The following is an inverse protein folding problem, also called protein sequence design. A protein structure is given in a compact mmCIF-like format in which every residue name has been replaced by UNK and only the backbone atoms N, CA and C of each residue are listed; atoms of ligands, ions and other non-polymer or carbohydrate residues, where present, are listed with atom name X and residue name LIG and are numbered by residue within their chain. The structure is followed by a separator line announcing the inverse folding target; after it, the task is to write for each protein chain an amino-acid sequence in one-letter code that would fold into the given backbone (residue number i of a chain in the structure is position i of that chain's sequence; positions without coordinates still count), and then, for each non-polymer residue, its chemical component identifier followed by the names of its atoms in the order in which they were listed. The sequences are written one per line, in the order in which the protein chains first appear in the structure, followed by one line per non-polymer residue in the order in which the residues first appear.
data_IF_507013540002
#
_entry.id   IF_507013540002
#
_cell.length_a   1.000
_cell.length_b   1.000
_cell.length_c   1.000
_cell.angle_alpha   90.00
_cell.angle_beta   90.00
_cell.angle_gamma   90.00
#
_symmetry.space_group_name_H-M   'P 1'
#
loop_
_entity.id
_entity.type
_entity.pdbx_description
1 polymer ?
#
# COMPACT_ATOMS: atom_id res chain seq x y z
N UNK A 1 17.04 9.94 -2.09
CA UNK A 1 17.33 8.52 -1.85
C UNK A 1 18.09 9.48 -0.29
N UNK A 2 17.02 9.37 0.84
CA UNK A 2 17.57 10.06 1.78
C UNK A 2 18.27 8.68 2.41
N UNK A 3 19.35 9.06 2.80
CA UNK A 3 20.27 7.78 3.98
C UNK A 3 19.80 8.11 5.49
N UNK A 4 18.46 7.09 5.98
CA UNK A 4 18.78 7.02 7.56
C UNK A 4 19.62 6.67 8.19
N UNK A 5 20.77 8.25 8.20
CA UNK A 5 21.65 7.30 9.30
C UNK A 5 21.48 7.30 10.50
N UNK A 6 21.29 6.10 10.63
CA UNK A 6 20.96 6.35 12.90
C UNK A 6 22.32 6.12 12.94
N UNK A 7 22.70 7.32 13.65
CA UNK A 7 24.29 8.07 14.54
C UNK A 7 23.57 7.67 16.24
N UNK A 8 23.70 6.71 16.78
CA UNK A 8 23.93 7.25 18.15
C UNK A 8 25.58 7.82 18.36
N UNK A 9 25.64 7.94 19.29
CA UNK A 9 27.47 8.77 19.60
C UNK A 9 27.64 7.94 21.03
N UNK A 10 29.03 6.95 20.30
CA UNK A 10 29.65 6.38 21.84
C UNK A 10 29.88 6.89 22.94
N UNK A 11 29.33 7.42 24.13
CA UNK A 11 30.24 7.87 25.21
C UNK A 11 30.93 6.77 25.50
N UNK A 12 32.55 7.28 25.52
CA UNK A 12 33.16 6.06 26.88
C UNK A 12 33.98 7.42 27.27
N UNK A 13 33.87 7.42 28.69
CA UNK A 13 35.16 7.73 29.37
C UNK A 13 34.65 9.27 30.50
N UNK A 14 34.66 9.09 31.29
CA UNK A 14 34.29 10.14 32.52
C UNK A 14 33.71 9.76 33.77
N UNK A 15 34.52 9.40 34.74
CA UNK A 15 33.78 9.07 36.26
C UNK A 15 33.57 10.27 36.53
N UNK A 16 32.75 10.38 37.70
CA UNK A 16 32.28 11.04 38.46
C UNK A 16 30.98 10.65 39.19
N UNK A 17 30.59 10.02 40.23
CA UNK A 17 29.30 10.07 40.87
C UNK A 17 29.03 11.72 41.70
N UNK A 18 27.53 11.64 41.18
CA UNK A 18 26.68 12.17 41.66
C UNK A 18 25.19 11.77 41.63
N UNK A 19 24.61 11.42 42.96
CA UNK A 19 23.47 11.17 43.05
C UNK A 19 21.96 11.56 42.02
N UNK A 20 21.57 10.72 41.44
CA UNK A 20 19.56 10.62 41.73
C UNK A 20 19.05 11.75 41.57
N UNK A 21 18.96 12.17 40.21
CA UNK A 21 17.55 13.06 39.64
C UNK A 21 17.30 12.99 38.81
N UNK A 22 17.11 11.53 38.02
CA UNK A 22 17.17 11.16 36.57
C UNK A 22 15.81 10.98 35.86
N UNK A 23 14.76 10.86 36.50
CA UNK A 23 13.60 10.34 35.38
C UNK A 23 12.77 11.71 35.42
N UNK A 24 12.72 12.72 35.62
CA UNK A 24 11.68 13.70 35.80
C UNK A 24 11.88 14.93 34.26
N UNK A 25 13.35 14.42 34.18
CA UNK A 25 13.82 15.65 32.74
C UNK A 25 13.51 14.95 31.68
N UNK A 26 13.37 13.40 31.15
CA UNK A 26 13.83 12.82 30.17
C UNK A 26 11.97 12.42 29.70
N UNK A 27 11.31 12.29 30.95
CA UNK A 27 9.84 12.25 31.04
C UNK A 27 9.37 13.80 30.53
N UNK A 28 9.54 14.95 31.03
CA UNK A 28 9.13 15.88 30.79
C UNK A 28 9.60 16.19 28.67
N UNK A 29 10.68 15.73 28.54
CA UNK A 29 10.97 16.05 27.01
C UNK A 29 10.73 14.87 26.12
N UNK A 30 10.11 13.75 26.73
CA UNK A 30 9.05 12.93 25.92
C UNK A 30 7.50 13.58 25.83
N UNK A 31 7.41 13.96 26.63
CA UNK A 31 6.14 14.96 26.94
C UNK A 31 5.98 16.29 26.08
N UNK A 32 7.09 17.23 25.66
CA UNK A 32 7.18 18.07 25.02
C UNK A 32 7.40 17.80 23.87
N UNK A 33 8.13 16.66 23.16
CA UNK A 33 7.90 16.01 22.25
C UNK A 33 7.16 15.54 21.32
N UNK A 34 5.96 15.18 22.33
CA UNK A 34 4.85 14.66 22.28
C UNK A 34 3.78 15.78 21.62
N UNK A 35 3.92 16.80 21.60
CA UNK A 35 2.97 18.27 21.82
C UNK A 35 3.48 18.51 20.10
N UNK A 36 4.49 18.49 19.89
CA UNK A 36 4.96 19.03 18.52
C UNK A 36 4.06 18.43 17.52
N UNK A 37 4.26 19.48 16.48
CA UNK A 37 3.21 18.96 15.18
C UNK A 37 3.50 17.54 14.38
N UNK A 38 2.73 16.66 14.24
CA UNK A 38 2.96 15.36 13.67
C UNK A 38 3.41 15.69 12.20
N UNK A 39 3.49 16.57 11.55
CA UNK A 39 3.34 16.55 10.08
C UNK A 39 3.53 18.42 9.85
N UNK A 40 4.53 18.49 9.09
CA UNK A 40 4.59 20.20 8.23
C UNK A 40 4.47 19.91 7.06
N UNK A 41 4.11 21.23 6.77
CA UNK A 41 4.27 21.86 5.55
C UNK A 41 5.60 22.58 5.21
N UNK A 42 6.66 22.04 4.34
CA UNK A 42 8.02 22.24 3.87
C UNK A 42 7.88 23.22 3.05
N UNK A 43 8.40 24.72 3.04
CA UNK A 43 8.79 25.34 1.76
C UNK A 43 9.21 25.20 0.75
N UNK A 44 8.96 25.41 -0.52
CA UNK A 44 10.29 25.25 -1.50
C UNK A 44 11.04 26.23 -1.58
N UNK A 45 12.42 25.80 -1.84
CA UNK A 45 13.40 27.56 -1.69
C UNK A 45 12.41 28.60 -3.02
N UNK A 46 12.19 29.40 -2.12
CA UNK A 46 11.21 30.96 -3.34
C UNK A 46 12.22 30.36 -4.69
N UNK A 47 13.92 30.82 -4.39
CA UNK A 47 14.41 31.13 -5.81
C UNK A 47 13.94 30.08 -6.49
N UNK A 48 13.82 28.89 -6.47
CA UNK A 48 13.64 27.57 -7.67
C UNK A 48 12.22 27.78 -8.27
N UNK A 49 10.86 28.12 -7.04
CA UNK A 49 9.63 28.62 -7.54
C UNK A 49 9.53 29.25 -8.34
N UNK A 50 10.28 30.58 -7.79
CA UNK A 50 9.87 31.88 -8.53
C UNK A 50 10.65 31.60 -10.51
N UNK A 51 11.53 31.18 -10.25
CA UNK A 51 12.01 30.82 -11.76
C UNK A 51 11.34 30.41 -12.62
N UNK A 52 10.64 29.19 -11.88
CA UNK A 52 9.60 27.99 -12.40
C UNK A 52 7.98 28.90 -13.22
N UNK A 53 7.96 29.91 -12.25
CA UNK A 53 7.16 30.83 -12.54
C UNK A 53 7.09 32.02 -13.58
N UNK A 54 8.17 32.56 -13.35
CA UNK A 54 8.60 33.23 -14.40
C UNK A 54 8.84 32.62 -15.77
N UNK A 55 9.19 31.38 -15.88
CA UNK A 55 9.17 30.68 -16.92
C UNK A 55 7.92 30.29 -17.58
N UNK A 56 6.99 30.12 -16.70
CA UNK A 56 5.59 29.73 -17.40
C UNK A 56 4.93 30.96 -17.98
N UNK A 57 4.99 32.02 -17.36
CA UNK A 57 4.51 33.68 -17.72
C UNK A 57 5.11 33.62 -18.86
N UNK A 58 6.44 33.67 -19.04
CA UNK A 58 6.78 33.97 -20.16
C UNK A 58 6.43 33.23 -21.39
N UNK A 59 6.43 31.79 -21.27
CA UNK A 59 5.59 30.66 -22.28
C UNK A 59 4.48 30.98 -22.35
N UNK A 60 3.43 31.67 -21.77
CA UNK A 60 2.44 31.97 -21.83
C UNK A 60 2.52 33.19 -23.01
N UNK A 61 3.16 34.13 -22.58
CA UNK A 61 3.42 35.31 -23.32
C UNK A 61 3.59 35.30 -24.78
N UNK A 62 4.55 33.95 -25.03
CA UNK A 62 4.72 33.90 -26.20
C UNK A 62 4.04 32.85 -27.02
N UNK A 63 3.06 31.84 -26.73
CA UNK A 63 2.07 31.57 -26.99
C UNK A 63 0.76 32.39 -27.26
N UNK A 64 0.84 33.88 -26.73
CA UNK A 64 -0.15 34.68 -27.23
C UNK A 64 0.54 35.19 -28.39
N UNK A 65 1.47 35.74 -28.65
CA UNK A 65 2.18 36.17 -29.72
C UNK A 65 2.22 35.26 -30.60
N UNK A 66 2.16 33.83 -30.58
CA UNK A 66 2.01 32.88 -31.41
C UNK A 66 0.79 32.79 -32.03
N UNK A 67 -0.29 32.44 -31.79
CA UNK A 67 -1.61 32.52 -31.18
C UNK A 67 -2.14 33.93 -32.84
N UNK A 68 -2.05 35.01 -31.87
CA UNK A 68 -2.25 36.39 -32.74
C UNK A 68 -1.56 36.49 -34.54
N UNK A 69 0.15 35.73 -33.97
CA UNK A 69 0.59 35.88 -35.59
C UNK A 69 -0.29 35.14 -36.29
N UNK A 70 -0.50 33.31 -35.78
CA UNK A 70 -0.86 32.73 -36.28
C UNK A 70 -2.41 32.57 -37.44
N UNK A 71 -3.06 33.66 -36.52
CA UNK A 71 -4.37 34.19 -36.64
C UNK A 71 -4.50 35.20 -37.51
N UNK A 72 -4.01 35.91 -37.65
CA UNK A 72 -3.62 37.26 -38.18
C UNK A 72 -3.06 36.70 -39.91
N UNK A 73 -2.14 35.67 -40.50
CA UNK A 73 -1.93 35.55 -41.21
C UNK A 73 -2.47 34.15 -41.65
N UNK A 74 -3.39 33.85 -42.27
CA UNK A 74 -4.36 33.06 -43.05
C UNK A 74 -3.73 32.36 -44.16
N UNK A 75 -3.42 31.15 -44.32
CA UNK A 75 -3.24 30.48 -45.61
C UNK A 75 -3.95 30.28 -46.33
N UNK A 76 -4.41 31.18 -47.69
CA UNK A 76 -5.69 31.57 -48.33
C UNK A 76 -5.76 30.42 -49.95
N UNK A 77 -4.65 29.45 -50.53
CA UNK A 77 -4.40 28.57 -50.75
C UNK A 77 -4.98 27.29 -50.06
N UNK A 78 -4.50 26.95 -48.90
CA UNK A 78 -5.06 26.13 -48.11
C UNK A 78 -5.76 25.68 -46.52
N UNK A 79 -7.12 26.98 -46.77
CA UNK A 79 -7.71 27.07 -45.93
C UNK A 79 -8.36 26.40 -44.68
N UNK A 80 -8.96 25.19 -45.28
CA UNK A 80 -9.15 24.31 -44.52
C UNK A 80 -8.39 23.57 -43.32
N UNK A 81 -7.14 22.91 -44.37
CA UNK A 81 -6.13 22.79 -43.90
C UNK A 81 -5.50 23.22 -42.83
N UNK A 82 -5.50 25.03 -42.90
CA UNK A 82 -5.27 26.07 -41.83
C UNK A 82 -5.99 26.08 -41.01
N UNK A 83 -7.28 26.17 -40.65
CA UNK A 83 -8.35 26.35 -39.79
C UNK A 83 -8.29 24.75 -38.78
N UNK A 84 -8.16 23.64 -39.56
CA UNK A 84 -8.13 22.38 -38.94
C UNK A 84 -6.32 22.60 -37.59
N UNK A 85 -5.50 22.88 -38.20
CA UNK A 85 -4.31 23.07 -37.15
C UNK A 85 -4.72 24.10 -36.47
N UNK A 86 -5.45 25.43 -36.47
CA UNK A 86 -5.56 26.45 -35.56
C UNK A 86 -5.95 25.90 -34.29
N UNK A 87 -7.65 24.89 -34.90
CA UNK A 87 -8.14 24.65 -33.81
C UNK A 87 -7.45 23.47 -33.21
N UNK A 88 -6.32 22.75 -33.55
CA UNK A 88 -6.06 21.30 -33.43
C UNK A 88 -5.10 22.42 -31.86
N UNK A 89 -4.32 23.87 -32.17
CA UNK A 89 -3.45 24.27 -31.65
C UNK A 89 -4.50 25.05 -30.71
N UNK A 90 -5.39 25.29 -30.94
CA UNK A 90 -6.00 26.35 -29.53
C UNK A 90 -5.94 25.34 -28.80
N UNK A 91 -6.59 24.09 -28.67
CA UNK A 91 -6.88 22.81 -28.25
C UNK A 91 -5.99 22.71 -27.36
N UNK A 92 -4.90 22.33 -27.72
CA UNK A 92 -3.66 22.04 -27.05
C UNK A 92 -3.07 22.92 -25.80
N UNK A 93 -3.13 24.71 -26.53
CA UNK A 93 -3.20 25.60 -25.51
C UNK A 93 -3.61 25.41 -24.62
N UNK A 94 -5.14 25.61 -24.47
CA UNK A 94 -6.17 25.06 -23.50
C UNK A 94 -5.48 24.28 -22.80
N UNK A 95 -5.01 23.06 -23.38
CA UNK A 95 -5.16 21.77 -22.56
C UNK A 95 -4.23 22.18 -21.51
N UNK A 96 -2.62 22.70 -21.86
CA UNK A 96 -1.51 23.21 -21.21
C UNK A 96 -1.50 24.43 -20.34
N UNK A 97 -2.79 24.99 -20.60
CA UNK A 97 -3.49 26.56 -20.09
C UNK A 97 -3.72 25.70 -18.35
N UNK A 98 -4.73 24.85 -18.63
CA UNK A 98 -5.62 24.03 -17.47
C UNK A 98 -4.55 23.19 -16.69
N UNK A 99 -3.48 22.34 -17.34
CA UNK A 99 -2.37 22.05 -16.80
C UNK A 99 -1.55 22.42 -15.68
N UNK A 100 -1.27 23.60 -16.05
CA UNK A 100 -0.50 24.82 -15.35
C UNK A 100 -1.21 25.08 -14.08
N UNK A 101 -2.28 25.41 -13.93
CA UNK A 101 -2.98 26.24 -13.17
C UNK A 101 -2.64 25.15 -11.37
N UNK A 102 -3.26 23.60 -11.63
CA UNK A 102 -3.05 23.19 -10.42
C UNK A 102 -1.15 23.08 -10.21
N UNK A 103 -0.25 23.36 -10.70
CA UNK A 103 1.02 23.45 -10.38
C UNK A 103 1.51 24.66 -10.12
N UNK A 104 1.24 25.61 -9.81
CA UNK A 104 1.33 27.19 -9.42
C UNK A 104 2.11 27.19 -7.92
N UNK A 105 1.13 26.02 -7.24
CA UNK A 105 1.20 26.28 -5.73
C UNK A 105 1.79 24.92 -5.26
N UNK A 106 2.87 24.32 -5.60
CA UNK A 106 3.80 22.91 -4.91
C UNK A 106 3.79 22.96 -3.61
N UNK A 107 2.79 22.53 -2.95
CA UNK A 107 3.38 21.94 -1.51
C UNK A 107 3.68 20.27 -1.11
N UNK A 108 4.88 20.62 -0.51
CA UNK A 108 5.76 19.78 0.11
C UNK A 108 5.24 19.35 1.88
N UNK A 109 5.48 18.28 1.87
CA UNK A 109 4.97 17.32 3.70
C UNK A 109 5.86 16.49 4.11
N UNK A 110 6.52 17.01 5.41
CA UNK A 110 7.25 15.92 6.19
C UNK A 110 6.00 15.22 7.22
N UNK A 111 6.60 14.28 7.47
CA UNK A 111 5.48 13.65 8.51
C UNK A 111 6.69 12.94 9.76
N UNK A 112 6.39 13.12 11.16
CA UNK A 112 7.00 12.49 12.01
C UNK A 112 6.71 11.17 12.43
N UNK A 113 7.07 10.37 12.63
CA UNK A 113 6.31 9.13 13.37
C UNK A 113 6.85 9.04 14.64
N UNK A 114 7.84 9.04 14.99
CA UNK A 114 8.43 8.95 15.90
C UNK A 114 7.58 9.79 17.08
N UNK A 115 6.78 11.14 16.76
CA UNK A 115 6.16 12.11 17.76
C UNK A 115 4.64 11.34 17.76
N UNK A 116 3.96 10.10 16.32
CA UNK A 116 3.09 9.94 16.63
C UNK A 116 3.01 8.82 17.44
N UNK A 117 4.11 7.99 17.41
CA UNK A 117 3.80 6.57 18.41
C UNK A 117 4.33 7.11 19.84
N UNK A 118 4.96 8.19 20.44
CA UNK A 118 4.70 8.56 21.83
C UNK A 118 3.73 9.49 22.28
N UNK A 119 2.98 9.54 21.43
CA UNK A 119 1.38 10.41 21.56
C UNK A 119 0.60 9.32 21.24
N UNK A 120 0.47 8.26 20.86
CA UNK A 120 -0.66 7.36 20.72
C UNK A 120 0.06 6.26 20.66
N UNK A 121 0.56 5.59 20.63
CA UNK A 121 1.27 4.21 20.79
C UNK A 121 2.28 4.12 21.89
N UNK A 122 2.20 4.37 23.44
CA UNK A 122 3.03 4.10 24.42
C UNK A 122 2.92 3.23 24.67
N UNK A 123 4.38 2.47 25.13
CA UNK A 123 4.78 1.64 25.77
C UNK A 123 3.48 1.12 27.28
N UNK A 124 2.96 0.47 27.21
CA UNK A 124 2.54 -0.49 28.61
C UNK A 124 0.95 0.12 28.51
N UNK A 125 0.60 0.95 27.82
CA UNK A 125 -1.00 1.78 27.62
C UNK A 125 -1.49 0.64 26.50
N UNK A 126 -2.79 0.65 25.79
CA UNK A 126 -3.28 0.39 24.97
C UNK A 126 -3.17 1.38 23.57
N UNK A 127 -2.72 1.14 22.90
CA UNK A 127 -2.88 1.56 21.25
C UNK A 127 -3.82 2.46 21.08
N UNK A 128 -3.78 3.99 21.28
CA UNK A 128 -5.04 4.74 20.99
C UNK A 128 -5.56 5.04 19.71
N UNK A 129 -4.16 4.09 18.67
CA UNK A 129 -4.54 4.18 17.29
C UNK A 129 -5.69 3.74 16.65
N UNK A 130 -6.41 4.65 15.57
CA UNK A 130 -7.32 4.11 14.39
C UNK A 130 -7.61 2.87 14.37
N UNK A 131 -8.26 1.95 13.52
CA UNK A 131 -8.56 0.90 13.14
C UNK A 131 -8.47 1.35 11.79
N UNK A 132 -7.66 0.49 10.56
CA UNK A 132 -7.68 0.40 9.41
C UNK A 132 -8.20 -0.67 8.78
N UNK A 133 -8.68 -0.31 8.15
CA UNK A 133 -9.49 -1.14 6.97
C UNK A 133 -8.60 -1.09 5.55
N UNK A 134 -8.22 -2.44 5.23
CA UNK A 134 -7.45 -2.34 3.84
C UNK A 134 -8.13 -3.20 2.47
N UNK A 135 -8.47 -2.73 1.67
CA UNK A 135 -9.14 -3.00 0.31
C UNK A 135 -8.66 -3.52 -1.00
N UNK A 136 -8.36 -4.71 -0.87
CA UNK A 136 -7.98 -5.32 -2.33
C UNK A 136 -9.37 -5.95 -3.17
N UNK A 137 -9.13 -5.43 -4.08
CA UNK A 137 -10.16 -6.12 -5.08
C UNK A 137 -9.32 -6.39 -6.50
N UNK A 138 -9.87 -7.82 -6.59
CA UNK A 138 -9.41 -8.58 -7.83
C UNK A 138 -10.39 -8.98 -8.60
N UNK A 139 -10.08 -9.12 -10.18
CA UNK A 139 -11.27 -9.03 -11.13
C UNK A 139 -11.34 -10.59 -11.77
N UNK A 140 -10.21 -11.43 -12.38
CA UNK A 140 -9.74 -12.25 -12.51
C UNK A 140 -8.55 -12.81 -12.54
N UNK A 141 -8.31 -14.11 -11.66
CA UNK A 141 -7.40 -14.85 -11.97
C UNK A 141 -6.36 -15.26 -12.99
N UNK A 142 -7.02 -15.07 -14.06
CA UNK A 142 -6.71 -15.29 -15.21
C UNK A 142 -5.53 -13.89 -16.02
N UNK A 143 -5.80 -13.01 -15.52
CA UNK A 143 -5.71 -11.26 -15.98
C UNK A 143 -4.38 -11.16 -14.57
N UNK A 144 -4.96 -11.28 -14.00
CA UNK A 144 -4.12 -10.77 -12.37
C UNK A 144 -3.56 -12.23 -11.88
N UNK A 145 -2.29 -12.96 -12.11
CA UNK A 145 -1.64 -13.81 -11.30
C UNK A 145 -2.67 -13.68 -10.06
N UNK A 146 -2.67 -15.12 -9.45
CA UNK A 146 -3.14 -15.20 -8.15
C UNK A 146 -1.58 -15.00 -6.94
N UNK A 147 -0.70 -15.68 -7.36
CA UNK A 147 0.44 -15.39 -6.59
C UNK A 147 0.84 -13.74 -6.39
N UNK A 148 0.43 -12.68 -7.55
CA UNK A 148 0.51 -11.16 -7.52
C UNK A 148 -0.22 -10.66 -5.87
N UNK A 149 -1.29 -11.33 -6.31
CA UNK A 149 -3.12 -10.96 -5.18
C UNK A 149 -2.15 -11.30 -3.51
N UNK A 150 -1.39 -12.74 -3.89
CA UNK A 150 -1.14 -12.94 -2.63
C UNK A 150 -0.08 -12.64 -2.06
N UNK A 151 0.75 -11.71 -2.89
CA UNK A 151 2.38 -11.04 -2.12
C UNK A 151 1.76 -9.20 -1.78
N UNK A 152 0.96 -9.20 -2.59
CA UNK A 152 0.25 -7.64 -1.80
C UNK A 152 -0.43 -7.79 -0.45
N UNK A 153 -1.44 -9.17 -0.40
CA UNK A 153 -1.73 -9.58 1.04
C UNK A 153 -1.12 -9.76 2.04
N UNK A 154 0.19 -10.47 2.04
CA UNK A 154 1.50 -10.78 2.53
C UNK A 154 2.01 -9.33 3.11
N UNK A 155 2.04 -8.59 1.53
CA UNK A 155 2.83 -7.39 2.27
C UNK A 155 1.53 -6.42 3.04
N UNK A 156 0.19 -6.53 3.19
CA UNK A 156 -0.31 -6.15 3.76
C UNK A 156 -0.94 -6.50 5.40
N UNK A 157 -0.35 -7.49 5.63
CA UNK A 157 -0.54 -8.55 6.67
C UNK A 157 0.48 -8.18 7.54
N UNK A 158 1.67 -8.13 6.90
CA UNK A 158 3.05 -7.26 7.57
C UNK A 158 3.20 -6.24 7.73
N UNK A 159 2.46 -5.50 7.89
CA UNK A 159 2.40 -3.51 8.14
C UNK A 159 2.80 -3.56 9.65
N UNK A 160 3.38 -2.79 9.46
CA UNK A 160 3.96 -2.17 11.36
C UNK A 160 2.95 -2.03 12.04
N UNK A 161 2.02 -1.91 12.10
CA UNK A 161 0.54 -1.47 12.88
C UNK A 161 0.07 -2.80 14.32
N UNK A 162 -0.63 -1.91 15.58
CA UNK A 162 -1.17 -3.11 16.31
C UNK A 162 -2.27 -3.87 15.08
N UNK A 163 -2.19 -4.88 15.59
CA UNK A 163 -2.35 -6.29 15.18
C UNK A 163 -4.27 -6.74 15.33
N UNK A 164 -4.46 -5.86 16.15
CA UNK A 164 -6.15 -5.63 17.00
C UNK A 164 -6.72 -4.12 15.88
N UNK A 165 -5.98 -3.45 15.16
CA UNK A 165 -6.24 -2.28 14.32
C UNK A 165 -5.89 -2.41 12.73
N UNK A 166 -5.61 -3.55 12.47
CA UNK A 166 -5.48 -3.90 10.97
C UNK A 166 -6.49 -4.88 10.52
N UNK A 167 -7.36 -4.84 9.57
CA UNK A 167 -7.57 -5.70 8.80
C UNK A 167 -7.53 -5.68 7.10
N UNK A 168 -7.80 -7.06 6.93
CA UNK A 168 -7.60 -6.61 5.11
C UNK A 168 -8.82 -7.71 4.57
N UNK A 169 -9.11 -6.66 3.75
CA UNK A 169 -10.40 -7.31 3.14
C UNK A 169 -10.27 -7.49 1.33
N UNK A 170 -10.37 -9.17 0.94
CA UNK A 170 -10.06 -9.27 -0.41
C UNK A 170 -11.29 -9.14 -0.94
N UNK A 171 -12.14 -8.36 -2.10
CA UNK A 171 -12.78 -8.62 -2.93
C UNK A 171 -12.49 -9.32 -3.88
N UNK A 172 -12.79 -10.52 -4.61
CA UNK A 172 -13.05 -10.71 -6.24
C UNK A 172 -14.27 -10.96 -6.50
N UNK A 173 -14.12 -9.88 -7.52
CA UNK A 173 -15.71 -9.87 -8.53
C UNK A 173 -15.64 -11.28 -9.65
N UNK A 174 -14.42 -11.99 -9.80
CA UNK A 174 -14.51 -13.16 -10.70
C UNK A 174 -15.21 -14.33 -10.04
N UNK A 175 -15.25 -14.64 -8.69
CA UNK A 175 -15.82 -15.43 -8.29
C UNK A 175 -15.46 -16.86 -8.20
N UNK A 176 -13.44 -16.75 -8.48
CA UNK A 176 -13.05 -17.69 -8.99
C UNK A 176 -12.36 -18.58 -7.88
N UNK A 177 -12.66 -20.11 -7.76
CA UNK A 177 -12.62 -21.14 -7.24
C UNK A 177 -10.82 -20.73 -6.90
N UNK A 178 -9.86 -20.66 -7.80
CA UNK A 178 -8.53 -20.47 -7.57
C UNK A 178 -8.16 -19.30 -7.10
N UNK A 179 -8.98 -18.04 -6.94
CA UNK A 179 -8.62 -16.92 -6.33
C UNK A 179 -8.55 -17.33 -3.99
N UNK A 180 -9.91 -18.28 -3.88
CA UNK A 180 -10.08 -18.35 -2.67
C UNK A 180 -8.71 -19.82 -2.31
N UNK A 181 -8.65 -21.06 -3.20
CA UNK A 181 -7.49 -21.59 -2.81
C UNK A 181 -6.68 -20.63 -2.40
N UNK A 182 -6.26 -20.35 -3.42
CA UNK A 182 -5.01 -19.11 -3.04
C UNK A 182 -4.75 -18.36 -2.13
N UNK A 183 -5.68 -18.05 -1.56
CA UNK A 183 -5.50 -16.92 -0.23
C UNK A 183 -5.90 -17.72 1.16
N UNK A 184 -6.59 -18.79 0.70
CA UNK A 184 -6.41 -20.21 1.46
C UNK A 184 -4.88 -20.54 1.79
N UNK A 185 -4.10 -20.92 0.80
CA UNK A 185 -2.77 -21.31 0.96
C UNK A 185 -1.69 -20.25 1.25
N UNK A 186 -2.43 -18.87 0.84
CA UNK A 186 -1.69 -17.45 1.62
C UNK A 186 -2.09 -17.55 2.98
N UNK A 187 -3.16 -17.80 3.67
CA UNK A 187 -3.59 -17.87 4.78
C UNK A 187 -2.71 -18.50 5.99
N UNK A 188 -2.10 -19.65 4.88
CA UNK A 188 -1.36 -20.64 6.07
C UNK A 188 0.14 -20.23 5.92
N UNK A 189 0.40 -19.33 4.99
CA UNK A 189 1.79 -18.97 4.55
C UNK A 189 2.35 -17.63 5.07
N UNK A 190 1.48 -16.59 5.98
CA UNK A 190 1.90 -15.58 6.47
C UNK A 190 1.84 -15.59 7.89
N UNK A 191 1.14 -17.15 8.15
CA UNK A 191 1.81 -17.55 9.61
C UNK A 191 3.12 -17.31 9.93
N UNK A 192 3.50 -17.98 8.81
CA UNK A 192 5.28 -17.86 9.16
C UNK A 192 6.26 -16.67 8.83
N UNK A 193 5.16 -15.81 7.83
CA UNK A 193 6.11 -14.41 7.02
C UNK A 193 6.00 -13.61 7.82
N UNK A 194 4.62 -13.14 8.55
CA UNK A 194 4.45 -11.97 9.06
C UNK A 194 5.58 -12.38 10.50
N UNK A 195 5.39 -12.81 11.31
CA UNK A 195 6.58 -12.78 12.35
C UNK A 195 8.04 -12.53 12.06
N UNK A 196 8.45 -13.72 11.33
CA UNK A 196 9.71 -12.91 10.06
C UNK A 196 9.99 -11.52 10.34
N UNK A 197 8.84 -11.40 8.95
CA UNK A 197 8.76 -9.78 9.10
C UNK A 197 9.11 -8.79 10.09
N UNK A 198 8.17 -8.97 11.32
CA UNK A 198 8.26 -8.14 12.39
C UNK A 198 9.01 -7.70 13.08
N UNK A 199 9.85 -9.54 13.30
CA UNK A 199 11.22 -9.94 13.96
C UNK A 199 12.34 -9.29 13.91
N UNK A 200 12.63 -9.25 12.30
CA UNK A 200 13.84 -8.47 11.30
C UNK A 200 13.48 -7.59 10.75
N UNK A 201 12.49 -6.72 11.12
CA UNK A 201 12.24 -5.68 10.21
C UNK A 201 12.33 -5.38 8.48
N UNK A 202 11.98 -6.66 7.86
CA UNK A 202 12.01 -6.71 6.70
C UNK A 202 11.59 -5.88 5.61
N UNK A 203 12.33 -5.38 4.53
CA UNK A 203 12.01 -4.48 3.51
C UNK A 203 12.23 -4.74 2.27
N UNK A 204 11.87 -4.83 1.48
CA UNK A 204 9.70 -4.42 1.22
C UNK A 204 9.33 -5.84 1.90
N UNK A 205 7.94 -5.15 2.66
CA UNK A 205 7.44 -6.69 2.87
C UNK A 205 6.69 -7.68 1.86
N UNK A 206 6.65 -7.72 0.88
CA UNK A 206 6.32 -8.40 -0.22
C UNK A 206 7.23 -9.41 -0.51
N UNK A 207 7.18 -10.71 -0.46
CA UNK A 207 8.60 -12.07 -0.43
C UNK A 207 8.69 -12.04 -1.27
N UNK A 208 8.24 -11.84 -2.45
CA UNK A 208 8.51 -12.02 -4.55
C UNK A 208 10.00 -11.00 -4.44
N UNK A 209 9.54 -9.36 -4.09
CA UNK A 209 10.45 -8.38 -4.04
C UNK A 209 11.26 -8.44 -3.20
N UNK A 210 11.19 -9.03 -2.14
CA UNK A 210 12.25 -8.95 -1.24
C UNK A 210 13.29 -10.24 -1.31
N UNK A 211 13.15 -11.09 -2.20
CA UNK A 211 14.19 -12.42 -2.20
C UNK A 211 14.40 -12.21 -3.70
N UNK A 212 13.86 -11.30 -4.49
CA UNK A 212 14.51 -11.26 -5.78
C UNK A 212 15.56 -10.14 -6.06
N UNK A 213 15.85 -9.44 -4.81
CA UNK A 213 16.45 -7.95 -4.53
C UNK A 213 17.94 -8.79 -4.72
N UNK A 214 18.87 -7.99 -5.35
CA UNK A 214 20.38 -8.34 -4.90
C UNK A 214 20.83 -7.48 -4.17
N UNK A 215 20.31 -6.72 -3.55
CA UNK A 215 20.65 -6.24 -2.47
C UNK A 215 21.78 -6.87 -1.57
N UNK A 216 22.97 -6.43 -0.74
CA UNK A 216 22.95 -7.06 0.28
C UNK A 216 22.07 -6.77 1.57
N UNK A 217 21.85 -7.96 2.15
CA UNK A 217 20.86 -8.53 2.78
C UNK A 217 21.01 -8.47 4.14
N UNK A 218 22.58 -8.57 4.39
CA UNK A 218 23.40 -8.58 5.68
C UNK A 218 23.32 -7.03 5.95
N UNK A 219 23.29 -5.84 4.88
CA UNK A 219 23.50 -4.60 5.59
C UNK A 219 22.46 -4.41 6.75
N UNK A 220 22.98 -4.08 7.81
CA UNK A 220 22.38 -3.50 8.96
C UNK A 220 22.00 -4.08 10.16
N UNK A 221 21.46 -6.14 9.51
CA UNK A 221 21.28 -7.23 10.46
C UNK A 221 21.94 -7.25 11.52
N UNK A 222 22.27 -7.51 12.86
CA UNK A 222 23.37 -7.15 13.30
C UNK A 222 22.48 -8.80 14.49
N UNK A 223 21.39 -9.19 13.69
CA UNK A 223 21.05 -10.89 14.55
C UNK A 223 21.77 -12.10 14.12
N UNK A 224 22.50 -12.87 15.40
CA UNK A 224 23.31 -13.79 14.93
C UNK A 224 22.41 -15.24 14.12
N UNK A 225 20.99 -15.60 14.30
CA UNK A 225 19.99 -16.55 13.86
C UNK A 225 19.42 -15.93 12.70
N UNK A 226 19.84 -14.49 11.83
CA UNK A 226 19.20 -14.06 10.71
C UNK A 226 19.16 -14.67 9.79
N UNK A 227 20.57 -15.26 9.59
CA UNK A 227 21.15 -16.02 8.07
C UNK A 227 20.11 -17.35 7.65
N UNK A 228 20.25 -17.84 9.14
CA UNK A 228 19.31 -19.38 9.20
C UNK A 228 18.15 -19.63 8.92
N UNK A 229 17.35 -18.64 9.74
CA UNK A 229 16.38 -18.35 9.81
C UNK A 229 15.56 -18.16 8.34
N UNK A 230 16.26 -16.54 7.79
CA UNK A 230 16.42 -16.71 6.00
C UNK A 230 16.32 -17.18 5.34
N UNK A 231 17.51 -18.35 5.47
CA UNK A 231 17.14 -19.10 4.34
C UNK A 231 16.35 -20.48 4.99
N UNK A 232 15.71 -20.62 6.56
CA UNK A 232 14.60 -21.76 6.41
C UNK A 232 13.23 -20.52 5.22
N UNK A 233 13.01 -19.51 5.88
CA UNK A 233 12.00 -18.91 5.25
C UNK A 233 11.76 -18.68 3.57
N UNK A 234 13.36 -18.55 3.25
CA UNK A 234 13.55 -18.44 1.45
C UNK A 234 13.18 -19.86 1.05
N UNK A 235 13.20 -20.95 1.76
CA UNK A 235 12.80 -22.93 1.44
C UNK A 235 11.04 -22.48 1.02
N UNK A 236 10.80 -22.44 2.55
CA UNK A 236 9.09 -22.19 2.76
C UNK A 236 8.24 -21.54 1.60
N UNK A 237 8.87 -20.30 1.19
CA UNK A 237 8.58 -19.39 0.09
C UNK A 237 8.03 -20.41 -1.22
N UNK A 238 9.69 -20.53 -1.50
CA UNK A 238 9.38 -21.34 -2.52
C UNK A 238 8.54 -22.78 -3.05
N UNK A 239 8.72 -23.30 -1.84
CA UNK A 239 7.53 -24.24 -1.58
C UNK A 239 5.96 -24.42 -1.53
N UNK A 240 5.52 -22.16 -0.78
CA UNK A 240 4.82 -21.60 -1.11
C UNK A 240 4.07 -21.54 -2.77
N UNK A 241 4.95 -20.81 -3.81
CA UNK A 241 5.21 -20.87 -4.95
C UNK A 241 4.76 -21.97 -5.48
N UNK A 242 5.21 -23.12 -5.52
CA UNK A 242 4.98 -24.33 -6.11
C UNK A 242 3.85 -24.86 -6.18
N UNK A 243 2.75 -24.72 -4.25
CA UNK A 243 1.52 -24.71 -4.33
C UNK A 243 0.81 -23.50 -5.39
N UNK A 244 1.00 -22.54 -4.93
CA UNK A 244 0.35 -21.60 -5.56
C UNK A 244 0.10 -21.96 -7.53
N UNK A 245 1.47 -22.22 -7.61
CA UNK A 245 1.77 -22.67 -9.56
C UNK A 245 0.52 -24.01 -9.37
N UNK A 246 0.88 -24.74 -8.49
CA UNK A 246 0.13 -26.16 -8.86
C UNK A 246 -1.43 -25.88 -8.79
N UNK A 247 -1.70 -24.85 -7.74
CA UNK A 247 -3.57 -24.59 -8.18
C UNK A 247 -3.81 -23.77 -9.54
N UNK A 248 -2.69 -23.00 -9.93
CA UNK A 248 -2.99 -22.34 -11.23
C UNK A 248 -2.96 -23.21 -12.18
N UNK A 249 -2.09 -24.01 -12.23
CA UNK A 249 -2.17 -25.42 -13.58
C UNK A 249 -3.68 -26.38 -12.95
N UNK A 250 -4.27 -26.84 -11.78
CA UNK A 250 -5.33 -27.39 -11.66
C UNK A 250 -6.70 -26.28 -12.23
N UNK A 251 -6.24 -25.34 -12.03
CA UNK A 251 -7.83 -24.27 -12.65
C UNK A 251 -7.90 -23.99 -13.87
N UNK A 252 -6.56 -24.46 -15.05
CA UNK A 252 -7.41 -25.00 -16.49
C UNK A 252 -7.57 -25.42 -17.03
N UNK A 253 -7.97 -26.16 -15.91
CA UNK A 253 -8.71 -27.49 -16.26
C UNK A 253 -10.36 -27.64 -15.63
N UNK A 254 -11.01 -26.96 -15.93
CA UNK A 254 -12.11 -26.34 -15.36
C UNK A 254 -13.25 -27.80 -15.48
N UNK A 255 -13.63 -28.41 -14.49
CA UNK A 255 -14.59 -30.02 -14.61
C UNK A 255 -15.49 -29.53 -15.17
N UNK A 256 -16.10 -30.77 -15.98
CA UNK A 256 -17.22 -30.41 -16.67
C UNK A 256 -18.85 -30.11 -15.70
N UNK A 257 -18.78 -31.54 -14.27
CA UNK A 257 -19.75 -30.95 -13.27
C UNK A 257 -19.34 -29.36 -12.41
N UNK A 258 -19.10 -28.65 -12.93
CA UNK A 258 -17.89 -27.30 -12.45
C UNK A 258 -17.32 -27.63 -11.14
N UNK A 259 -16.67 -27.03 -10.11
CA UNK A 259 -15.84 -26.69 -9.21
C UNK A 259 -16.69 -27.16 -8.03
N UNK A 260 -15.91 -27.82 -7.09
CA UNK A 260 -16.80 -28.50 -5.97
C UNK A 260 -15.72 -28.17 -4.92
N UNK A 261 -16.07 -27.67 -3.65
CA UNK A 261 -14.89 -26.88 -2.24
C UNK A 261 -14.53 -28.19 -1.86
N UNK A 262 -13.82 -28.15 -0.96
CA UNK A 262 -13.14 -29.47 -0.16
C UNK A 262 -13.62 -30.19 0.75
N UNK A 263 -15.16 -29.54 1.19
CA UNK A 263 -15.80 -30.77 2.21
C UNK A 263 -17.24 -31.23 1.08
N UNK A 264 -16.81 -30.99 -0.50
CA UNK A 264 -17.89 -32.03 -1.31
C UNK A 264 -18.95 -31.65 -1.91
N UNK A 265 -19.16 -30.23 -1.23
CA UNK A 265 -20.32 -29.22 -1.68
C UNK A 265 -20.12 -28.45 -3.28
N UNK A 266 -21.23 -28.14 -3.69
CA UNK A 266 -20.70 -27.32 -5.18
C UNK A 266 -20.32 -26.02 -5.24
N UNK A 267 -18.97 -25.39 -5.87
CA UNK A 267 -18.91 -23.75 -5.18
C UNK A 267 -19.99 -23.25 -6.00
N UNK A 268 -20.47 -22.15 -5.40
CA UNK A 268 -21.26 -21.20 -5.24
C UNK A 268 -21.02 -20.35 -6.67
N UNK A 269 -20.06 -19.49 -6.80
CA UNK A 269 -19.51 -18.96 -7.81
C UNK A 269 -19.25 -19.87 -9.15
N UNK A 270 -19.95 -20.78 -9.31
CA UNK A 270 -20.24 -21.67 -10.83
C UNK A 270 -20.06 -21.02 -12.23
N UNK A 271 -21.27 -20.24 -12.13
CA UNK A 271 -21.52 -19.39 -12.60
C UNK A 271 -21.38 -17.53 -12.25
N UNK A 272 -20.46 -17.32 -13.06
CA UNK A 272 -19.76 -15.37 -12.94
C UNK A 272 -20.98 -14.79 -13.04
N UNK A 273 -22.08 -14.95 -13.31
CA UNK A 273 -23.11 -13.72 -13.92
C UNK A 273 -23.92 -13.95 -12.88
N UNK A 274 -24.72 -15.41 -12.36
CA UNK A 274 -25.59 -15.54 -11.44
C UNK A 274 -24.80 -16.27 -10.27
N UNK A 275 -24.15 -15.97 -8.82
CA UNK A 275 -24.11 -16.36 -7.63
C UNK A 275 -24.21 -15.84 -6.40
N UNK A 276 -24.43 -16.25 -5.80
CA UNK A 276 -24.67 -15.93 -4.42
C UNK A 276 -23.31 -14.80 -3.74
N UNK A 277 -23.56 -14.34 -3.09
CA UNK A 277 -22.55 -13.60 -2.30
C UNK A 277 -22.07 -14.34 -1.27
N UNK A 278 -20.43 -15.02 -0.86
CA UNK A 278 -20.10 -15.60 -0.10
C UNK A 278 -19.01 -14.62 0.78
N UNK A 279 -18.82 -14.88 2.11
CA UNK A 279 -18.32 -13.98 3.17
C UNK A 279 -17.49 -15.21 3.10
N UNK A 280 -15.85 -15.26 3.64
CA UNK A 280 -15.07 -16.04 4.39
C UNK A 280 -14.33 -15.25 5.41
N UNK A 281 -14.35 -15.51 6.43
CA UNK A 281 -13.57 -15.12 7.48
C UNK A 281 -12.02 -16.08 7.91
N UNK A 282 -11.12 -15.49 7.48
CA UNK A 282 -9.85 -16.42 7.50
C UNK A 282 -9.07 -15.61 9.17
N UNK A 283 -9.26 -16.19 10.28
CA UNK A 283 -8.60 -15.51 11.35
C UNK A 283 -7.02 -16.21 11.21
N UNK A 284 -6.43 -15.06 11.97
CA UNK A 284 -4.66 -15.40 11.95
C UNK A 284 -4.35 -15.43 13.49
N UNK A 285 -4.90 -16.57 13.92
CA UNK A 285 -4.74 -16.51 15.52
C UNK A 285 -5.73 -15.41 16.01
N UNK A 286 -5.52 -14.81 16.86
CA UNK A 286 -6.14 -14.05 17.93
C UNK A 286 -6.77 -12.72 17.69
N UNK A 287 -6.36 -12.08 16.40
CA UNK A 287 -6.38 -10.75 16.52
C UNK A 287 -6.95 -10.35 14.75
N UNK A 288 -5.84 -10.89 13.81
CA UNK A 288 -5.86 -10.58 12.07
C UNK A 288 -6.68 -11.36 11.61
N UNK A 289 -8.27 -10.69 11.09
CA UNK A 289 -9.01 -11.18 10.40
C UNK A 289 -8.81 -11.02 8.95
N UNK A 290 -8.87 -11.45 8.06
CA UNK A 290 -8.77 -11.48 6.62
C UNK A 290 -10.05 -11.85 6.16
N UNK A 291 -11.26 -11.30 5.83
CA UNK A 291 -12.03 -11.33 5.62
C UNK A 291 -12.22 -11.37 4.21
N UNK A 292 -12.75 -12.43 3.72
CA UNK A 292 -12.83 -12.56 2.10
C UNK A 292 -13.65 -12.96 2.00
N UNK A 293 -14.73 -11.36 0.51
CA UNK A 293 -15.87 -11.54 0.08
C UNK A 293 -15.86 -11.37 -1.27
N UNK A 294 -15.82 -12.65 -1.28
CA UNK A 294 -16.75 -13.30 -2.89
C UNK A 294 -18.07 -12.67 -3.15
N UNK A 295 -18.06 -11.22 -3.59
CA UNK A 295 -19.63 -10.40 -3.79
C UNK A 295 -19.92 -10.13 -5.80
N UNK A 296 -20.53 -10.68 -5.71
CA UNK A 296 -21.50 -10.44 -7.23
C UNK A 296 -21.48 -8.85 -7.51
N UNK A 297 -21.29 -8.17 -6.50
CA UNK A 297 -21.89 -6.46 -6.35
C UNK A 297 -20.50 -5.42 -5.69
N UNK A 298 -19.75 -5.06 -6.21
CA UNK A 298 -18.42 -3.82 -5.83
C UNK A 298 -19.49 -2.66 -4.81
N UNK A 299 -20.81 -2.75 -5.44
CA UNK A 299 -21.93 -1.78 -4.31
C UNK A 299 -22.35 -2.50 -2.98
N UNK A 300 -22.42 -3.76 -2.80
CA UNK A 300 -22.98 -4.29 -1.62
C UNK A 300 -21.72 -4.32 -0.61
N UNK A 301 -20.34 -4.37 -0.71
CA UNK A 301 -19.62 -4.84 -0.20
C UNK A 301 -19.06 -3.31 0.41
N UNK A 302 -18.82 -2.11 -1.06
CA UNK A 302 -18.79 -0.82 0.14
C UNK A 302 -19.50 -0.13 0.71
N UNK A 303 -21.18 -1.00 0.78
CA UNK A 303 -22.50 -0.81 1.74
C UNK A 303 -21.96 -1.01 2.89
N UNK A 304 -21.89 -2.09 3.02
CA UNK A 304 -21.46 -3.07 4.20
C UNK A 304 -20.80 -2.60 4.95
N UNK A 305 -19.28 -2.21 4.38
CA UNK A 305 -18.13 -1.89 4.84
C UNK A 305 -18.60 -0.23 5.29
N UNK A 306 -19.24 0.49 4.51
CA UNK A 306 -19.67 1.83 5.08
C UNK A 306 -20.86 2.37 6.08
N UNK A 307 -21.51 1.39 6.52
CA UNK A 307 -22.43 0.94 7.67
C UNK A 307 -21.60 0.80 8.99
N UNK A 308 -20.32 -0.29 9.05
CA UNK A 308 -19.44 -0.67 9.83
C UNK A 308 -19.95 -1.94 10.47
N UNK A 309 -20.99 -2.51 9.59
CA UNK A 309 -21.63 -3.89 9.65
C UNK A 309 -20.46 -4.85 9.27
N UNK A 310 -19.82 -4.67 8.53
CA UNK A 310 -18.47 -5.77 8.13
C UNK A 310 -17.30 -5.93 9.31
N UNK A 311 -16.95 -4.54 9.88
CA UNK A 311 -16.27 -4.92 11.36
C UNK A 311 -16.84 -5.47 12.50
N UNK A 312 -18.44 -5.02 12.87
CA UNK A 312 -19.74 -5.62 13.57
C UNK A 312 -19.77 -7.29 13.35
N UNK A 313 -19.57 -7.95 11.90
CA UNK A 313 -19.44 -8.88 12.21
C UNK A 313 -18.30 -9.81 12.19
N UNK A 314 -17.24 -9.33 11.55
CA UNK A 314 -16.25 -9.85 11.70
C UNK A 314 -15.64 -10.30 13.22
N UNK A 315 -16.35 -8.99 14.07
CA UNK A 315 -15.83 -8.77 15.41
C UNK A 315 -16.70 -10.43 16.23
N UNK A 316 -17.69 -10.32 15.59
CA UNK A 316 -18.70 -11.07 16.09
C UNK A 316 -18.69 -12.25 15.59
N UNK A 317 -18.00 -12.69 14.44
CA UNK A 317 -17.67 -14.30 14.12
C UNK A 317 -16.01 -14.70 14.40
N UNK A 318 -15.46 -13.64 15.60
CA UNK A 318 -13.86 -14.07 15.80
C UNK A 318 -13.72 -14.11 17.44
N UNK A 319 -15.29 -13.75 17.93
CA UNK A 319 -15.59 -14.26 19.21
C UNK A 319 -16.12 -15.29 19.73
#
# INVERSE_FOLDING_TARGET
MMQVTNKYPDARGGGGDMEGTGSNGEDMQMVDDARLPLSRIVPIPANQLNLYRIVIILRLIILCFFFQYRVSHPVRDAYGLWLVSVICEIWFALSWLLDQFPKWYPINRETYLDRLALRYDREGEPSQLCPIDIFVSTVDPLKEPPLITANTVLSILAVDYPVDKVSCYVSDDGSAMLTFESLSETAEFARKWVPFCKKHNIEPRAPEFYFQQKIDYLKDKIQPSFVKERRAMKREYEEFKIRINALVAKAQKVPEEGWTMADGTAWPGNNPRDHPGMIQVCSWGTVVALTLMVMSCHGLCMSLVKRGQVSSITRRLVQ
#
